data_IF_815795371569
#
_entry.id   IF_815795371569
#
_cell.length_a   1.000
_cell.length_b   1.000
_cell.length_c   1.000
_cell.angle_alpha   90.00
_cell.angle_beta   90.00
_cell.angle_gamma   90.00
#
_symmetry.space_group_name_H-M   'P 1'
#
loop_
_entity.id
_entity.type
_entity.pdbx_description
1 polymer ?
#
# COMPACT_ATOMS: atom_id res chain seq x y z
N UNK A 1 -14.73 -23.33 -19.29
CA UNK A 1 -13.54 -22.85 -19.48
C UNK A 1 -13.36 -21.79 -20.64
N UNK A 2 -12.99 -20.80 -21.09
CA UNK A 2 -13.13 -19.89 -21.86
C UNK A 2 -11.16 -20.14 -22.42
N UNK A 3 -10.83 -20.75 -23.44
CA UNK A 3 -9.60 -20.91 -24.11
C UNK A 3 -9.46 -19.91 -25.14
N UNK A 4 -8.38 -19.36 -24.72
CA UNK A 4 -7.93 -18.41 -25.52
C UNK A 4 -6.68 -18.81 -26.26
N UNK A 5 -6.09 -18.79 -27.81
CA UNK A 5 -5.00 -18.78 -28.45
C UNK A 5 -3.54 -18.37 -27.24
N UNK A 6 -2.16 -18.72 -27.87
CA UNK A 6 -1.40 -18.15 -27.47
C UNK A 6 -1.08 -16.76 -27.88
N UNK A 7 -0.65 -15.22 -27.40
CA UNK A 7 -0.63 -14.42 -28.13
C UNK A 7 0.40 -14.41 -29.21
N UNK A 8 -0.58 -14.05 -30.38
CA UNK A 8 0.36 -13.66 -31.53
C UNK A 8 0.91 -12.44 -31.70
N UNK A 9 2.17 -12.08 -31.80
CA UNK A 9 2.73 -10.91 -31.96
C UNK A 9 2.65 -10.45 -32.81
N UNK A 10 2.32 -9.30 -33.32
CA UNK A 10 1.76 -8.61 -34.88
C UNK A 10 3.03 -8.12 -35.31
N UNK A 11 3.46 -7.46 -36.60
CA UNK A 11 4.04 -7.36 -37.48
C UNK A 11 5.18 -5.73 -36.64
N UNK A 12 4.24 -5.21 -36.18
CA UNK A 12 4.49 -3.74 -35.32
C UNK A 12 4.90 -4.30 -34.24
N UNK A 13 4.27 -5.48 -33.18
CA UNK A 13 5.14 -5.64 -31.94
C UNK A 13 6.53 -6.26 -32.42
N UNK A 14 6.62 -6.68 -33.35
CA UNK A 14 8.12 -7.15 -34.01
C UNK A 14 8.55 -6.41 -34.19
N UNK A 15 8.47 -5.30 -34.98
CA UNK A 15 9.30 -3.93 -35.03
C UNK A 15 9.53 -3.31 -34.01
N UNK A 16 8.90 -3.40 -32.75
CA UNK A 16 9.40 -2.26 -31.28
C UNK A 16 10.46 -3.31 -31.17
N UNK A 17 9.59 -4.76 -31.15
CA UNK A 17 11.23 -5.71 -30.36
C UNK A 17 12.13 -5.13 -31.36
N UNK A 18 12.44 -5.03 -32.01
CA UNK A 18 13.64 -4.80 -32.96
C UNK A 18 14.59 -3.66 -32.80
N UNK A 19 13.42 -2.30 -32.67
CA UNK A 19 14.32 -0.98 -31.69
C UNK A 19 14.33 -1.13 -30.31
N UNK A 20 13.68 -2.47 -29.41
CA UNK A 20 14.30 -2.10 -28.21
C UNK A 20 15.77 -3.10 -28.18
N UNK A 21 16.07 -4.15 -29.14
CA UNK A 21 16.79 -4.81 -29.34
C UNK A 21 18.61 -4.12 -29.84
N UNK A 22 17.88 -2.93 -30.39
CA UNK A 22 19.31 -2.20 -31.22
C UNK A 22 19.28 -0.86 -30.82
N UNK A 23 18.32 -0.39 -29.65
CA UNK A 23 18.70 1.00 -29.32
C UNK A 23 18.63 0.67 -27.68
N UNK A 24 18.55 1.87 -27.19
CA UNK A 24 18.59 2.10 -25.30
C UNK A 24 17.37 2.27 -24.69
N UNK A 25 16.17 2.49 -26.00
CA UNK A 25 15.13 2.25 -25.99
C UNK A 25 14.62 0.79 -24.99
N UNK A 26 13.73 1.13 -24.29
CA UNK A 26 12.77 0.29 -23.58
C UNK A 26 11.43 0.08 -24.16
N UNK A 27 10.91 -0.81 -24.14
CA UNK A 27 9.10 -1.42 -24.61
C UNK A 27 8.35 -0.86 -23.31
N UNK A 28 7.30 -0.42 -23.63
CA UNK A 28 6.24 -0.07 -22.25
C UNK A 28 4.74 -0.46 -22.75
N UNK A 29 4.42 -1.46 -22.27
CA UNK A 29 3.25 -1.57 -22.24
C UNK A 29 1.75 -0.54 -22.16
N UNK A 30 1.23 -0.04 -22.64
CA UNK A 30 0.14 0.70 -22.26
C UNK A 30 -1.32 0.65 -21.90
N UNK A 31 -2.04 -0.24 -22.88
CA UNK A 31 -3.26 -0.83 -22.61
C UNK A 31 -3.57 -1.98 -22.95
N UNK A 32 -5.16 -2.84 -22.73
CA UNK A 32 -5.01 -3.71 -23.59
C UNK A 32 -6.81 -3.57 -23.56
N UNK A 33 -7.16 -4.09 -25.06
CA UNK A 33 -8.25 -3.41 -25.08
C UNK A 33 -8.79 -5.17 -25.58
N UNK A 34 -10.51 -5.26 -26.16
CA UNK A 34 -11.30 -6.20 -25.86
C UNK A 34 -12.06 -5.96 -27.02
N UNK A 35 -12.37 -6.78 -28.36
CA UNK A 35 -13.03 -7.07 -29.08
C UNK A 35 -13.96 -8.12 -29.42
N UNK A 36 -15.08 -7.99 -29.97
CA UNK A 36 -15.63 -8.85 -30.67
C UNK A 36 -15.61 -9.33 -31.88
N UNK A 37 -15.05 -8.59 -32.34
CA UNK A 37 -14.74 -9.21 -33.30
C UNK A 37 -13.99 -10.95 -33.68
N UNK A 38 -14.17 -11.46 -34.74
CA UNK A 38 -13.28 -12.68 -34.94
C UNK A 38 -12.26 -12.77 -35.58
N UNK A 39 -11.23 -13.07 -35.53
CA UNK A 39 -9.87 -13.07 -36.48
C UNK A 39 -9.51 -14.39 -36.17
N UNK A 40 -8.34 -14.88 -37.45
CA UNK A 40 -7.62 -16.10 -37.75
C UNK A 40 -6.30 -15.72 -37.44
N UNK A 41 -6.14 -16.78 -36.79
CA UNK A 41 -4.46 -16.78 -36.51
C UNK A 41 -3.35 -16.26 -37.70
N UNK A 42 -3.65 -16.05 -38.75
CA UNK A 42 -2.97 -15.86 -40.24
C UNK A 42 -3.53 -14.29 -40.54
N UNK A 43 -4.82 -13.67 -39.75
CA UNK A 43 -5.01 -12.32 -40.13
C UNK A 43 -4.05 -11.47 -38.94
N UNK A 44 -3.87 -12.08 -37.92
CA UNK A 44 -3.46 -11.29 -36.77
C UNK A 44 -1.86 -10.82 -37.09
N UNK A 45 -0.75 -11.07 -37.90
CA UNK A 45 0.37 -10.55 -38.41
C UNK A 45 0.61 -9.34 -38.63
N UNK A 46 -1.03 -9.69 -39.74
CA UNK A 46 -0.99 -7.78 -40.40
C UNK A 46 -1.31 -6.88 -39.77
N UNK A 47 -2.22 -7.04 -38.64
CA UNK A 47 -3.16 -6.22 -37.90
C UNK A 47 -2.40 -5.13 -37.48
N UNK A 48 -2.86 -3.56 -37.91
CA UNK A 48 -2.39 -2.34 -36.59
C UNK A 48 -2.87 -2.33 -35.71
N UNK A 49 -4.10 -2.01 -36.03
CA UNK A 49 -4.98 -1.67 -34.62
C UNK A 49 -6.37 -3.42 -34.97
N UNK A 50 -7.07 -3.53 -33.32
CA UNK A 50 -7.77 -3.95 -33.66
C UNK A 50 -9.42 -3.20 -34.11
N UNK A 51 -10.16 -4.08 -34.69
CA UNK A 51 -11.44 -3.79 -35.31
C UNK A 51 -12.23 -4.15 -34.36
N UNK A 52 -13.52 -3.48 -34.06
CA UNK A 52 -14.60 -4.12 -33.20
C UNK A 52 -14.59 -4.06 -31.49
N UNK A 53 -13.62 -3.17 -31.19
CA UNK A 53 -13.10 -2.52 -29.90
C UNK A 53 -14.15 -2.47 -28.95
N UNK A 54 -14.85 -3.04 -27.87
CA UNK A 54 -15.73 -3.01 -27.12
C UNK A 54 -15.18 -2.17 -25.59
N UNK A 55 -13.99 -2.70 -24.95
CA UNK A 55 -13.70 -1.96 -24.10
C UNK A 55 -12.02 -1.63 -23.93
N UNK A 56 -11.54 -0.86 -23.48
CA UNK A 56 -10.22 -0.83 -23.41
C UNK A 56 -9.71 -0.28 -22.06
N UNK A 57 -8.74 -0.98 -21.22
CA UNK A 57 -8.76 -0.47 -20.43
C UNK A 57 -6.66 -0.52 -20.21
N UNK A 58 -6.56 0.46 -18.81
CA UNK A 58 -4.96 0.50 -18.45
C UNK A 58 -4.59 -0.83 -17.54
N UNK A 59 -3.62 -1.46 -18.01
CA UNK A 59 -2.93 -2.75 -17.47
C UNK A 59 -2.66 -2.25 -16.19
N UNK A 60 -3.24 -2.98 -14.80
CA UNK A 60 -3.99 -3.25 -13.48
C UNK A 60 -2.00 -3.92 -13.02
N UNK A 61 -1.44 -4.60 -13.38
CA UNK A 61 -0.28 -5.20 -13.31
C UNK A 61 0.79 -5.82 -14.15
N UNK A 62 1.68 -5.59 -14.51
CA UNK A 62 3.16 -6.13 -15.20
C UNK A 62 4.19 -6.57 -13.85
N UNK A 63 4.71 -8.16 -14.46
CA UNK A 63 5.40 -8.74 -13.59
C UNK A 63 6.42 -9.34 -14.55
N UNK A 64 7.73 -9.76 -14.26
CA UNK A 64 8.31 -10.58 -15.12
C UNK A 64 8.64 -11.73 -14.41
N UNK A 65 8.62 -12.73 -15.19
CA UNK A 65 8.10 -14.44 -14.46
C UNK A 65 9.50 -14.62 -14.63
N UNK A 66 10.00 -15.57 -14.40
CA UNK A 66 10.91 -16.96 -14.28
C UNK A 66 10.80 -17.04 -15.91
N UNK A 67 12.01 -17.48 -16.40
CA UNK A 67 11.99 -18.28 -17.61
C UNK A 67 11.65 -16.81 -19.06
N UNK A 68 11.92 -15.94 -18.58
CA UNK A 68 11.62 -14.45 -19.69
C UNK A 68 10.26 -14.17 -20.53
N UNK A 69 9.64 -14.37 -19.32
CA UNK A 69 8.07 -14.16 -19.52
C UNK A 69 7.90 -12.97 -18.91
N UNK A 70 6.84 -11.76 -19.59
CA UNK A 70 5.96 -11.03 -18.83
C UNK A 70 4.48 -11.17 -18.57
N UNK A 71 4.40 -11.03 -17.30
CA UNK A 71 2.60 -11.39 -16.92
C UNK A 71 2.21 -10.17 -17.08
N UNK A 72 1.01 -10.13 -17.81
CA UNK A 72 0.10 -8.42 -17.69
C UNK A 72 -1.06 -8.76 -17.37
N UNK A 73 -1.45 -7.98 -16.46
CA UNK A 73 -3.18 -7.87 -16.04
C UNK A 73 -3.59 -6.73 -16.27
N UNK A 74 -5.02 -7.21 -17.02
CA UNK A 74 -5.77 -6.17 -16.87
C UNK A 74 -7.26 -6.76 -16.36
N UNK A 75 -8.49 -5.51 -15.86
CA UNK A 75 -9.68 -6.06 -15.44
C UNK A 75 -10.47 -5.21 -16.25
N UNK A 76 -11.58 -5.77 -17.06
CA UNK A 76 -12.99 -5.23 -17.53
C UNK A 76 -14.36 -5.57 -16.73
N UNK A 77 -15.05 -4.62 -16.58
CA UNK A 77 -16.26 -4.60 -15.86
C UNK A 77 -17.37 -3.74 -16.54
N UNK A 78 -18.88 -4.67 -16.06
CA UNK A 78 -19.72 -4.86 -16.95
C UNK A 78 -20.58 -3.03 -16.46
N UNK A 79 -19.68 -2.19 -16.09
CA UNK A 79 -20.48 -1.30 -14.79
C UNK A 79 -20.67 0.21 -15.94
N UNK A 80 -20.22 0.27 -16.98
CA UNK A 80 -20.43 1.46 -18.07
C UNK A 80 -21.20 0.62 -19.47
N UNK A 81 -21.46 -0.92 -19.52
CA UNK A 81 -22.15 -1.69 -20.73
C UNK A 81 -23.71 -1.63 -20.21
N UNK A 82 -24.46 -0.84 -21.63
CA UNK A 82 -25.75 -0.61 -21.63
C UNK A 82 -26.01 -1.81 -22.22
N UNK A 83 -24.52 -2.55 -23.10
CA UNK A 83 -25.12 -4.05 -23.69
C UNK A 83 -24.01 -5.19 -23.56
N UNK A 84 -24.74 -6.27 -23.42
CA UNK A 84 -23.34 -7.26 -23.26
C UNK A 84 -22.85 -7.65 -24.54
N UNK A 85 -21.40 -8.09 -24.42
CA UNK A 85 -20.90 -8.90 -25.54
C UNK A 85 -20.28 -9.72 -25.32
N UNK A 86 -19.73 -10.61 -26.30
CA UNK A 86 -18.44 -11.60 -26.15
C UNK A 86 -17.31 -11.27 -26.32
N UNK A 87 -16.14 -11.68 -25.82
CA UNK A 87 -14.77 -11.23 -26.15
C UNK A 87 -14.21 -12.18 -26.79
N UNK A 88 -14.18 -11.79 -27.87
CA UNK A 88 -13.70 -12.79 -29.67
C UNK A 88 -12.03 -12.46 -29.78
N UNK A 89 -11.73 -11.23 -29.40
CA UNK A 89 -10.15 -11.32 -29.24
C UNK A 89 -9.44 -10.34 -27.98
N UNK A 90 -8.66 -10.12 -27.79
CA UNK A 90 -8.24 -9.54 -26.58
C UNK A 90 -6.26 -8.87 -27.12
N UNK A 91 -6.54 -7.26 -27.58
CA UNK A 91 -5.08 -6.80 -28.04
C UNK A 91 -4.28 -6.12 -27.06
N UNK A 92 -3.03 -6.41 -26.97
CA UNK A 92 -2.47 -5.57 -26.16
C UNK A 92 -1.48 -4.35 -26.72
N UNK A 93 -1.59 -3.56 -26.45
CA UNK A 93 -0.79 -2.26 -26.94
C UNK A 93 0.38 -1.93 -26.06
N UNK A 94 1.66 -1.56 -26.99
CA UNK A 94 2.88 -0.97 -26.58
C UNK A 94 3.45 0.20 -27.33
N UNK A 95 4.40 0.71 -26.71
CA UNK A 95 5.48 1.50 -27.51
C UNK A 95 6.75 1.67 -27.00
N UNK A 96 7.69 2.52 -27.81
CA UNK A 96 9.26 2.36 -27.04
C UNK A 96 9.79 3.58 -26.84
N UNK A 97 10.05 4.40 -25.83
CA UNK A 97 10.38 5.43 -25.13
C UNK A 97 9.47 6.75 -25.69
N UNK A 98 9.25 7.68 -26.31
CA UNK A 98 8.75 8.63 -26.84
C UNK A 98 7.58 8.53 -28.58
N UNK A 99 7.95 6.79 -28.89
CA UNK A 99 7.39 6.44 -30.39
C UNK A 99 5.89 6.41 -30.01
N UNK A 100 5.23 5.79 -30.97
CA UNK A 100 3.67 5.94 -31.35
C UNK A 100 3.27 4.47 -30.78
N UNK A 101 2.02 4.47 -30.34
CA UNK A 101 1.39 3.28 -29.60
C UNK A 101 1.07 2.51 -30.87
N UNK A 102 1.31 0.65 -30.62
CA UNK A 102 1.19 0.56 -31.83
C UNK A 102 0.36 -1.12 -30.94
N UNK A 103 -0.52 -1.87 -31.64
CA UNK A 103 -1.09 -2.95 -31.57
C UNK A 103 0.25 -3.87 -31.12
N UNK A 104 0.49 -4.23 -29.92
CA UNK A 104 1.68 -5.53 -30.04
C UNK A 104 1.37 -6.92 -29.93
N UNK A 105 0.52 -7.23 -29.78
CA UNK A 105 0.01 -8.42 -29.55
C UNK A 105 -1.43 -8.54 -30.21
N UNK A 106 -1.73 -10.36 -30.05
CA UNK A 106 -3.28 -10.22 -30.08
C UNK A 106 -3.61 -11.73 -29.73
N UNK A 107 -4.13 -12.09 -29.05
CA UNK A 107 -4.98 -13.62 -28.55
C UNK A 107 -6.34 -13.51 -28.96
N UNK A 108 -6.57 -14.64 -29.76
CA UNK A 108 -7.98 -15.10 -30.07
C UNK A 108 -8.94 -15.81 -28.86
N UNK A 109 -9.84 -15.63 -28.93
CA UNK A 109 -10.95 -17.32 -28.04
C UNK A 109 -11.14 -17.59 -28.92
N UNK A 110 -11.32 -19.16 -28.54
CA UNK A 110 -11.71 -20.21 -29.68
C UNK A 110 -13.00 -20.77 -28.80
N UNK A 111 -13.53 -20.66 -28.12
CA UNK A 111 -14.56 -21.21 -27.88
C UNK A 111 -16.25 -20.45 -28.08
N UNK A 112 -16.37 -19.22 -28.11
CA UNK A 112 -16.98 -18.19 -28.21
C UNK A 112 -18.14 -18.31 -26.92
N UNK A 113 -17.47 -18.42 -25.78
CA UNK A 113 -18.79 -18.28 -24.33
C UNK A 113 -17.87 -17.70 -23.77
N UNK A 114 -16.58 -16.41 -23.79
CA UNK A 114 -16.75 -15.92 -22.76
C UNK A 114 -17.10 -14.17 -23.10
N UNK A 115 -18.34 -14.29 -22.54
CA UNK A 115 -18.77 -12.99 -22.24
C UNK A 115 -19.15 -11.71 -21.30
N UNK A 116 -18.62 -10.79 -21.26
CA UNK A 116 -19.66 -9.82 -20.36
C UNK A 116 -20.67 -9.48 -20.56
N UNK A 117 -21.60 -9.63 -19.35
CA UNK A 117 -23.44 -8.87 -19.63
C UNK A 117 -23.15 -7.79 -19.33
N UNK A 118 -23.98 -7.12 -20.14
CA UNK A 118 -24.65 -5.88 -19.44
C UNK A 118 -24.86 -5.28 -18.26
N UNK A 119 -24.67 -4.43 -17.93
CA UNK A 119 -24.79 -3.62 -16.34
C UNK A 119 -26.53 -3.03 -16.18
N UNK A 120 -27.20 -3.78 -14.83
CA UNK A 120 -28.66 -3.97 -14.45
C UNK A 120 -28.75 -2.97 -13.67
N UNK A 121 -27.55 -2.13 -13.12
CA UNK A 121 -27.85 -1.15 -12.30
C UNK A 121 -27.88 -1.83 -10.93
N UNK A 122 -27.07 -3.31 -10.62
CA UNK A 122 -27.83 -4.26 -9.37
C UNK A 122 -26.38 -4.78 -8.91
N UNK A 123 -25.71 -5.97 -10.18
CA UNK A 123 -24.50 -6.41 -9.99
C UNK A 123 -23.16 -6.19 -11.19
N UNK A 124 -22.07 -5.77 -10.31
CA UNK A 124 -20.76 -5.33 -11.01
C UNK A 124 -20.53 -7.13 -12.18
N UNK A 125 -20.28 -6.92 -13.30
CA UNK A 125 -19.29 -8.23 -13.29
C UNK A 125 -18.20 -7.69 -14.02
N UNK A 126 -17.06 -8.27 -13.45
CA UNK A 126 -15.87 -8.32 -13.85
C UNK A 126 -15.00 -8.98 -14.60
N UNK A 127 -13.91 -9.35 -15.29
CA UNK A 127 -13.00 -10.75 -16.12
C UNK A 127 -11.85 -9.93 -15.54
N UNK A 128 -10.97 -11.01 -15.15
CA UNK A 128 -10.04 -10.51 -15.10
C UNK A 128 -8.88 -11.27 -16.18
N UNK A 129 -8.02 -10.65 -16.65
CA UNK A 129 -7.29 -11.38 -17.45
C UNK A 129 -5.51 -11.56 -16.89
N UNK A 130 -5.21 -12.46 -17.43
CA UNK A 130 -4.04 -12.48 -17.07
C UNK A 130 -3.31 -13.22 -18.27
N UNK A 131 -2.41 -12.21 -19.29
CA UNK A 131 -1.82 -12.49 -20.30
C UNK A 131 -0.11 -12.83 -20.15
N UNK A 132 0.32 -13.41 -20.76
CA UNK A 132 1.89 -14.22 -20.47
C UNK A 132 2.47 -13.66 -22.17
N UNK A 133 3.40 -12.96 -21.94
CA UNK A 133 4.44 -12.72 -23.15
C UNK A 133 5.38 -13.49 -22.81
N UNK A 134 5.74 -14.45 -23.56
CA UNK A 134 7.69 -14.94 -23.78
C UNK A 134 8.10 -13.55 -24.69
N UNK A 135 9.25 -12.94 -24.09
CA UNK A 135 9.82 -12.03 -24.58
C UNK A 135 11.85 -12.43 -24.34
N UNK A 136 12.36 -12.57 -25.71
CA UNK A 136 13.56 -12.99 -25.17
C UNK A 136 15.12 -12.17 -25.26
N UNK A 137 14.14 -10.60 -24.77
CA UNK A 137 15.25 -9.82 -24.07
C UNK A 137 14.32 -8.81 -22.73
N UNK A 138 13.93 -9.41 -22.21
CA UNK A 138 13.20 -8.95 -20.95
C UNK A 138 13.75 -8.03 -19.83
N UNK A 139 15.17 -7.87 -19.99
CA UNK A 139 15.96 -6.96 -19.28
C UNK A 139 15.78 -5.56 -19.91
N UNK A 140 15.48 -5.34 -21.13
CA UNK A 140 15.21 -4.48 -21.89
C UNK A 140 13.57 -3.70 -21.40
N UNK A 141 12.97 -4.55 -20.84
CA UNK A 141 11.54 -3.97 -20.76
C UNK A 141 11.27 -3.12 -19.55
N UNK A 142 11.00 -1.83 -19.78
CA UNK A 142 10.37 -0.84 -18.37
C UNK A 142 8.88 -1.45 -18.07
N UNK A 143 8.57 -1.53 -17.10
CA UNK A 143 7.27 -2.10 -16.24
C UNK A 143 6.96 -0.61 -15.58
N UNK A 144 5.87 -0.06 -16.54
CA UNK A 144 5.28 1.02 -15.91
C UNK A 144 3.62 0.81 -16.04
N UNK A 145 3.14 0.84 -14.75
CA UNK A 145 2.05 1.11 -14.69
C UNK A 145 1.11 2.66 -15.08
N UNK A 146 0.30 2.84 -15.55
CA UNK A 146 -0.40 3.86 -15.77
C UNK A 146 -0.59 4.29 -14.40
N UNK A 147 -0.94 5.56 -13.78
CA UNK A 147 -1.95 6.35 -13.02
C UNK A 147 -3.33 5.76 -13.36
N UNK A 148 -3.88 5.36 -12.42
CA UNK A 148 -5.55 4.83 -12.74
C UNK A 148 -5.73 3.13 -12.96
N UNK A 149 -5.22 2.40 -12.94
CA UNK A 149 -4.84 0.92 -13.04
C UNK A 149 -5.55 0.56 -12.00
N UNK A 150 -6.91 -0.54 -12.24
CA UNK A 150 -7.33 -1.04 -10.97
C UNK A 150 -6.20 -1.86 -10.41
N UNK A 151 -6.37 -1.67 -9.34
CA UNK A 151 -5.69 -2.72 -8.37
C UNK A 151 -6.44 -3.79 -7.65
N UNK A 152 -5.46 -5.19 -8.31
CA UNK A 152 -5.75 -6.44 -7.91
C UNK A 152 -6.09 -7.02 -6.47
N UNK A 153 -7.09 -7.56 -6.37
CA UNK A 153 -7.45 -8.08 -4.98
C UNK A 153 -6.11 -8.97 -4.48
N UNK A 154 -5.23 -9.41 -5.54
CA UNK A 154 -4.13 -10.40 -5.11
C UNK A 154 -2.80 -9.11 -4.54
N UNK A 155 -3.27 -7.92 -5.36
CA UNK A 155 -1.88 -6.48 -4.80
C UNK A 155 -2.59 -5.69 -3.90
N UNK A 156 -4.34 -5.47 -3.61
CA UNK A 156 -4.53 -4.99 -2.11
C UNK A 156 -3.85 -6.09 -1.05
N UNK A 157 -4.17 -7.49 -1.24
CA UNK A 157 -3.75 -8.22 -0.68
C UNK A 157 -2.13 -8.27 0.00
N UNK A 158 -1.77 -8.25 -0.76
CA UNK A 158 0.13 -7.62 -1.11
C UNK A 158 0.27 -6.07 -0.24
N UNK A 159 -0.23 -5.35 -0.48
CA UNK A 159 -0.27 -3.80 0.38
C UNK A 159 -0.96 -3.86 1.74
N UNK A 160 -1.65 -4.64 1.95
CA UNK A 160 -2.28 -5.20 3.11
C UNK A 160 -1.39 -5.83 4.16
N UNK A 161 -0.54 -6.49 3.79
CA UNK A 161 0.33 -7.78 4.42
C UNK A 161 1.47 -6.57 4.41
N UNK A 162 1.42 -5.85 3.85
CA UNK A 162 3.13 -4.81 3.79
C UNK A 162 2.55 -3.82 4.62
N UNK A 163 1.38 -3.47 4.55
CA UNK A 163 1.27 -2.11 6.05
C UNK A 163 0.76 -2.69 7.68
N UNK A 164 0.61 -3.79 7.36
CA UNK A 164 0.56 -4.73 8.69
C UNK A 164 2.22 -5.55 9.30
N UNK A 165 3.00 -5.83 8.07
CA UNK A 165 4.43 -5.41 8.73
C UNK A 165 5.00 -4.94 9.47
N UNK A 166 4.69 -3.24 8.19
CA UNK A 166 5.34 -2.06 8.88
C UNK A 166 4.96 -1.47 10.28
N UNK A 167 3.22 -1.55 10.34
CA UNK A 167 2.66 -0.96 11.85
C UNK A 167 3.41 -2.08 13.18
N UNK A 168 3.24 -3.41 12.35
CA UNK A 168 4.13 -4.31 13.76
C UNK A 168 5.39 -3.76 13.93
N UNK A 169 6.08 -3.47 13.32
CA UNK A 169 8.05 -3.07 13.10
C UNK A 169 7.80 -1.89 14.05
N UNK A 170 6.38 -0.67 13.09
CA UNK A 170 6.76 0.27 14.22
C UNK A 170 6.32 0.49 15.22
N UNK A 171 5.42 -0.27 16.04
CA UNK A 171 4.75 -0.88 17.30
C UNK A 171 5.99 -1.32 17.71
N UNK A 172 6.94 -1.82 17.45
CA UNK A 172 8.09 -2.17 18.56
C UNK A 172 8.67 -1.67 18.86
N UNK A 173 9.07 -0.83 17.54
CA UNK A 173 10.01 0.71 17.66
C UNK A 173 9.64 1.66 18.83
N UNK A 174 8.16 1.66 18.64
CA UNK A 174 7.50 3.02 19.89
C UNK A 174 7.89 2.36 21.03
N UNK A 175 7.79 0.79 21.11
CA UNK A 175 7.48 -0.02 22.57
C UNK A 175 8.79 0.18 23.25
N UNK A 176 10.05 -0.12 22.05
CA UNK A 176 11.21 0.29 22.55
C UNK A 176 11.81 1.66 23.03
N UNK A 177 11.56 2.36 22.45
CA UNK A 177 11.49 3.93 22.76
C UNK A 177 10.76 4.38 23.66
N UNK A 178 9.45 4.21 24.44
CA UNK A 178 9.38 4.03 25.86
C UNK A 178 9.84 3.48 26.63
N UNK A 179 10.16 2.34 26.85
CA UNK A 179 10.75 1.80 27.91
C UNK A 179 12.12 2.13 27.52
N UNK A 180 12.82 2.75 26.99
CA UNK A 180 14.32 3.40 26.94
C UNK A 180 14.25 4.86 27.30
N UNK A 181 13.18 5.84 27.10
CA UNK A 181 12.83 7.13 27.85
C UNK A 181 12.26 6.93 29.27
N UNK A 182 11.85 5.72 29.24
CA UNK A 182 11.23 5.40 31.11
C UNK A 182 12.96 5.42 31.75
N UNK A 183 13.89 4.42 31.58
CA UNK A 183 14.80 4.09 31.60
C UNK A 183 15.73 5.24 32.18
N UNK A 184 15.71 6.26 31.51
CA UNK A 184 16.54 7.52 31.42
C UNK A 184 16.05 8.52 32.60
N UNK A 185 14.44 8.23 32.48
CA UNK A 185 13.89 9.07 33.71
C UNK A 185 13.93 8.97 34.92
N UNK A 186 13.81 7.21 34.96
CA UNK A 186 14.12 6.82 36.07
C UNK A 186 15.74 7.32 36.79
N UNK A 187 16.55 7.00 35.88
CA UNK A 187 17.78 7.30 36.46
C UNK A 187 17.78 8.74 36.59
N UNK A 188 17.49 9.58 35.59
CA UNK A 188 17.53 10.99 35.64
C UNK A 188 17.13 11.81 36.89
N UNK A 189 15.69 10.84 37.75
CA UNK A 189 15.40 11.35 39.04
C UNK A 189 16.11 10.70 40.19
N UNK A 190 16.42 9.69 39.81
CA UNK A 190 17.43 9.03 40.82
C UNK A 190 18.57 9.97 40.69
N UNK A 191 19.70 10.45 40.28
CA UNK A 191 20.37 10.65 40.23
C UNK A 191 20.48 12.43 40.88
N UNK A 192 19.31 13.11 40.87
CA UNK A 192 18.45 14.15 41.17
C UNK A 192 18.55 13.31 43.03
N UNK A 193 17.40 12.74 43.48
CA UNK A 193 17.44 12.64 44.77
C UNK A 193 18.61 12.17 45.42
N UNK A 194 19.96 11.60 44.69
CA UNK A 194 20.86 11.21 45.34
C UNK A 194 21.99 12.71 45.26
N UNK A 195 21.81 13.61 44.39
CA UNK A 195 22.16 14.75 44.73
C UNK A 195 21.38 15.56 45.99
N UNK A 196 20.65 15.77 46.61
CA UNK A 196 19.99 16.21 47.89
C UNK A 196 19.91 15.45 48.90
N UNK A 197 20.57 14.61 49.13
CA UNK A 197 20.41 13.60 50.23
C UNK A 197 19.67 12.62 50.24
N UNK A 198 20.13 11.40 51.10
CA UNK A 198 19.34 10.27 51.17
C UNK A 198 17.54 10.14 50.58
N UNK A 199 17.21 10.00 49.56
CA UNK A 199 16.12 9.87 49.29
C UNK A 199 15.99 9.00 48.19
N UNK A 200 14.65 7.76 48.21
CA UNK A 200 14.00 6.92 48.04
C UNK A 200 12.94 7.18 46.74
N UNK A 201 12.90 7.19 45.64
CA UNK A 201 11.90 7.49 44.91
C UNK A 201 11.40 6.13 44.19
N UNK A 202 10.09 5.91 44.16
CA UNK A 202 9.33 4.71 43.58
C UNK A 202 8.38 5.20 42.55
N UNK A 203 8.44 4.26 42.12
CA UNK A 203 6.93 4.26 40.69
C UNK A 203 6.11 3.30 40.74
N UNK A 204 5.00 3.85 41.12
CA UNK A 204 3.90 2.88 40.92
C UNK A 204 3.45 2.34 39.70
N UNK A 205 2.49 1.19 40.22
CA UNK A 205 2.09 0.74 38.74
C UNK A 205 0.71 1.90 38.39
N UNK A 206 0.03 2.59 39.38
CA UNK A 206 -1.01 3.87 39.56
C UNK A 206 -0.58 5.13 38.63
N UNK A 207 0.50 4.74 38.03
CA UNK A 207 0.87 6.18 37.45
C UNK A 207 1.57 7.21 38.52
N UNK A 208 1.74 6.97 39.84
CA UNK A 208 2.06 7.30 40.72
C UNK A 208 3.82 7.09 41.24
N UNK A 209 4.75 8.60 41.61
CA UNK A 209 5.85 8.77 42.01
C UNK A 209 5.91 8.63 43.49
N UNK A 210 6.40 8.13 44.02
CA UNK A 210 6.52 8.37 45.43
C UNK A 210 8.14 8.25 45.60
N UNK A 211 8.52 9.60 46.29
CA UNK A 211 9.84 10.05 47.20
C UNK A 211 9.58 10.32 48.78
N UNK A 212 10.69 9.40 49.21
CA UNK A 212 11.07 9.66 50.56
C UNK A 212 12.12 10.05 50.54
N UNK A 213 12.26 10.53 52.02
CA UNK A 213 13.65 10.91 52.24
C UNK A 213 13.64 11.05 54.34
N UNK A 214 14.39 11.37 54.42
CA UNK A 214 14.64 11.61 56.26
C UNK A 214 13.69 12.56 57.01
N UNK A 215 12.60 13.66 56.30
CA UNK A 215 11.89 14.28 56.60
C UNK A 215 10.63 14.14 56.50
N UNK A 216 10.66 13.48 55.24
CA UNK A 216 9.08 13.68 54.60
C UNK A 216 8.87 12.53 53.14
N UNK A 217 7.80 12.20 53.12
CA UNK A 217 7.53 11.53 51.80
C UNK A 217 6.10 12.15 50.98
N UNK A 218 6.45 12.14 49.51
CA UNK A 218 6.28 12.82 48.57
C UNK A 218 5.84 12.15 47.74
N UNK A 219 4.40 12.23 47.84
CA UNK A 219 3.47 11.28 46.82
C UNK A 219 3.01 12.43 45.47
N UNK A 220 3.65 12.10 44.39
CA UNK A 220 3.03 12.99 42.94
C UNK A 220 2.15 12.25 42.13
N UNK A 221 0.87 12.50 41.55
CA UNK A 221 0.31 12.08 40.74
C UNK A 221 -0.07 12.73 39.52
N UNK A 222 -0.35 12.25 38.44
CA UNK A 222 -0.65 12.72 37.38
C UNK A 222 -2.19 12.70 36.77
N UNK A 223 -3.48 13.44 37.05
CA UNK A 223 -4.54 13.47 36.76
C UNK A 223 -4.87 13.18 35.64
N UNK A 224 -5.10 12.22 34.47
CA UNK A 224 -5.31 12.38 33.49
C UNK A 224 -6.29 12.98 32.81
N UNK A 225 -7.28 12.83 33.72
CA UNK A 225 -9.08 13.56 33.30
C UNK A 225 -8.77 14.96 33.36
N UNK A 226 -7.83 16.08 34.10
CA UNK A 226 -8.14 17.36 34.23
C UNK A 226 -6.60 17.96 33.82
N UNK A 227 -5.63 16.57 33.20
CA UNK A 227 -4.06 17.58 33.03
C UNK A 227 -3.48 18.02 34.20
N UNK A 228 -3.84 17.79 35.74
CA UNK A 228 -3.30 18.39 36.68
C UNK A 228 -2.30 17.58 37.38
N UNK A 229 -0.84 18.11 38.28
CA UNK A 229 -0.64 17.52 38.68
C UNK A 229 -0.94 17.13 39.96
N UNK A 230 -0.82 16.44 41.44
CA UNK A 230 -0.88 16.55 42.40
C UNK A 230 0.05 15.94 43.54
N UNK A 231 0.81 17.03 44.11
CA UNK A 231 1.99 16.65 45.17
C UNK A 231 1.46 16.82 46.49
N UNK A 232 1.71 15.64 47.59
CA UNK A 232 1.27 15.18 48.46
C UNK A 232 2.51 15.17 49.40
N UNK A 233 2.69 15.98 50.42
CA UNK A 233 3.42 16.20 51.23
C UNK A 233 3.13 15.25 52.67
N UNK A 234 3.64 15.16 52.94
CA UNK A 234 3.14 14.01 53.97
C UNK A 234 4.91 14.04 54.99
N UNK A 235 5.09 14.98 55.83
CA UNK A 235 6.14 15.54 56.86
C UNK A 235 5.96 14.22 58.34
N UNK A 236 7.33 13.62 57.97
CA UNK A 236 7.57 13.15 59.51
C UNK A 236 6.57 13.54 60.85
N UNK A 237 6.77 14.77 61.26
CA UNK A 237 6.00 15.29 62.49
C UNK A 237 4.52 15.14 62.49
N UNK A 238 4.00 14.41 61.42
CA UNK A 238 2.59 14.33 61.32
C UNK A 238 1.52 15.36 60.31
N UNK A 239 2.53 16.06 60.19
CA UNK A 239 1.57 16.97 59.40
C UNK A 239 1.56 16.93 57.87
N UNK A 240 0.65 17.20 57.20
CA UNK A 240 0.65 17.38 55.62
C UNK A 240 0.25 18.56 55.13
N UNK A 241 0.68 18.61 53.52
CA UNK A 241 0.54 19.38 52.29
C UNK A 241 -0.05 18.69 51.30
N UNK A 242 -1.12 19.09 50.40
CA UNK A 242 -1.05 18.84 49.00
C UNK A 242 -1.12 20.29 48.72
N UNK A 243 -0.47 19.89 47.19
CA UNK A 243 -0.23 21.63 46.08
C UNK A 243 -0.72 20.79 45.13
N UNK A 244 -2.00 21.17 44.24
CA UNK A 244 -2.16 20.73 42.73
C UNK A 244 -1.56 21.55 41.98
N UNK A 245 -1.05 21.85 40.96
CA UNK A 245 -0.28 22.03 39.46
C UNK A 245 -1.08 21.92 38.14
N UNK A 246 -1.79 23.23 37.73
CA UNK A 246 -3.06 23.20 36.54
C UNK A 246 -2.28 24.02 35.74
N UNK A 247 -2.20 23.73 34.26
CA UNK A 247 -1.57 24.13 33.35
C UNK A 247 -2.42 24.62 32.40
N UNK A 248 -2.70 25.88 32.34
CA UNK A 248 -3.49 26.49 31.44
C UNK A 248 -2.83 27.43 30.18
N UNK A 249 -2.95 26.72 29.33
CA UNK A 249 -3.12 27.30 28.43
C UNK A 249 -0.96 27.50 28.71
N UNK A 250 -0.09 28.96 28.56
CA UNK A 250 1.06 28.99 28.64
C UNK A 250 1.21 29.27 30.41
N UNK A 251 0.49 29.33 31.08
CA UNK A 251 0.47 29.60 32.77
C UNK A 251 0.52 27.90 33.35
N UNK A 252 1.18 28.13 34.26
CA UNK A 252 1.13 27.13 35.09
C UNK A 252 1.07 27.65 36.70
N UNK A 253 -0.33 27.19 37.27
CA UNK A 253 -0.66 28.03 38.54
C UNK A 253 -0.68 26.59 39.74
N UNK A 254 -0.12 27.29 40.64
CA UNK A 254 0.21 25.47 41.83
C UNK A 254 -0.57 26.73 42.77
N UNK A 255 -1.19 25.39 43.47
CA UNK A 255 -2.39 25.74 44.90
C UNK A 255 -2.21 24.63 45.83
N UNK A 256 -2.13 25.31 46.87
CA UNK A 256 -2.57 24.50 48.11
C UNK A 256 -3.92 24.08 48.55
N UNK A 257 -3.86 22.99 48.60
CA UNK A 257 -5.76 21.99 48.33
C UNK A 257 -5.48 21.46 49.90
N UNK A 258 -6.44 22.24 50.49
CA UNK A 258 -7.06 21.30 52.26
C UNK A 258 -7.74 19.50 51.77
#
# INVERSE_FOLDING_TARGET
MAEFTKLIITNKGKELLSEVTTSTNKIEFTRVSTSDRTYTEDEIAGLTDLVGIKQTNHISSIAVQAGGKVKIEAAFENRELTEGYFIKAIGIYAKTGNGTEALYAVAIEKTGRYSIPPYNNATVSAVYLKLFIAVDNFEKITLEVSPGAFITSSEIGRIKDELKRENAETKTKLEQQGESLKQSLTKAIKDIADSKGASTTTFNADDSIVTENSLETVTTTFNKADKSITERHAYKNGTSKTLKTVFEGRKIITTEVN
#
